data_IF_307329038589
#
_entry.id   IF_307329038589
#
_cell.length_a   1.000
_cell.length_b   1.000
_cell.length_c   1.000
_cell.angle_alpha   90.00
_cell.angle_beta   90.00
_cell.angle_gamma   90.00
#
_symmetry.space_group_name_H-M   'P 1'
#
loop_
_entity.id
_entity.type
_entity.pdbx_description
1 polymer ?
#
# COMPACT_ATOMS: atom_id res chain seq x y z
N UNK A 1 45.06 34.95 3.45
CA UNK A 1 44.38 35.25 2.32
C UNK A 1 43.18 34.17 2.37
N UNK A 2 42.11 33.99 3.48
CA UNK A 2 41.11 33.23 3.68
C UNK A 2 39.99 32.87 2.42
N UNK A 3 39.57 32.09 1.80
CA UNK A 3 38.44 31.93 0.67
C UNK A 3 37.58 31.28 1.66
N UNK A 4 37.06 31.30 2.75
CA UNK A 4 35.69 30.17 3.31
C UNK A 4 34.50 30.12 2.14
N UNK A 5 34.33 28.85 1.31
CA UNK A 5 32.99 28.31 1.10
C UNK A 5 31.94 27.78 1.97
N UNK A 6 31.11 29.01 1.76
CA UNK A 6 29.91 28.84 2.39
C UNK A 6 29.31 27.62 1.78
N UNK A 7 29.06 26.45 2.20
CA UNK A 7 28.32 25.32 1.77
C UNK A 7 26.88 26.14 2.57
N UNK A 8 26.17 25.90 0.97
CA UNK A 8 24.65 26.61 1.10
C UNK A 8 23.93 24.98 1.27
N UNK A 9 23.62 24.52 2.86
CA UNK A 9 23.08 23.67 2.72
C UNK A 9 21.13 23.98 2.48
N UNK A 10 20.65 23.87 1.56
CA UNK A 10 19.58 23.54 1.08
C UNK A 10 18.68 22.76 1.86
N UNK A 11 18.02 23.18 3.05
CA UNK A 11 16.98 22.87 3.44
C UNK A 11 15.80 22.48 2.31
N UNK A 12 15.50 20.96 1.97
CA UNK A 12 14.76 20.94 1.50
C UNK A 12 13.33 20.46 2.17
N UNK A 13 12.82 22.07 2.00
CA UNK A 13 11.36 22.22 2.97
C UNK A 13 10.07 21.04 2.28
N UNK A 14 10.21 19.90 2.74
CA UNK A 14 8.94 18.93 2.15
C UNK A 14 7.51 19.81 2.06
N UNK A 15 7.10 19.79 1.14
CA UNK A 15 5.98 20.56 0.30
C UNK A 15 4.80 20.44 1.39
N UNK A 16 4.38 21.05 1.90
CA UNK A 16 2.95 20.85 2.46
C UNK A 16 1.88 20.69 1.58
N UNK A 17 1.92 20.80 0.43
CA UNK A 17 1.19 21.46 -0.79
C UNK A 17 0.33 19.90 -1.43
N UNK A 18 0.81 18.96 -1.15
CA UNK A 18 0.74 17.88 -1.71
C UNK A 18 -0.46 16.75 -1.65
N UNK A 19 -0.31 16.53 -0.25
CA UNK A 19 -1.43 15.28 0.86
C UNK A 19 -2.75 16.59 1.02
N UNK A 20 -3.30 17.83 0.67
CA UNK A 20 -3.87 18.43 0.73
C UNK A 20 -5.18 18.64 -0.41
N UNK A 21 -4.21 18.49 -1.50
CA UNK A 21 -4.90 18.52 -3.06
C UNK A 21 -4.87 17.21 -3.40
N UNK A 22 -4.84 16.08 -2.10
CA UNK A 22 -5.26 14.64 -2.76
C UNK A 22 -6.10 14.25 -2.05
N UNK A 23 -6.54 15.36 -1.10
CA UNK A 23 -7.88 14.88 -0.03
C UNK A 23 -8.78 15.18 -0.61
N UNK A 24 -8.74 16.76 -1.23
CA UNK A 24 -9.57 17.53 -2.00
C UNK A 24 -10.25 16.77 -3.67
N UNK A 25 -9.19 16.34 -4.01
CA UNK A 25 -9.69 15.11 -4.81
C UNK A 25 -10.31 13.86 -5.02
N UNK A 26 -10.01 13.47 -3.55
CA UNK A 26 -10.96 12.40 -3.30
C UNK A 26 -12.48 12.34 -2.93
N UNK A 27 -12.48 13.85 -2.36
CA UNK A 27 -13.86 14.24 -1.78
C UNK A 27 -14.50 15.16 -2.98
N UNK A 28 -14.14 15.55 -4.03
CA UNK A 28 -14.68 15.62 -5.23
C UNK A 28 -15.00 14.03 -6.26
N UNK A 29 -14.20 13.36 -6.21
CA UNK A 29 -14.30 12.15 -6.84
C UNK A 29 -15.58 11.39 -6.36
N UNK A 30 -15.72 11.65 -4.76
CA UNK A 30 -16.85 11.07 -3.74
C UNK A 30 -18.07 11.50 -4.48
N UNK A 31 -18.11 13.03 -4.52
CA UNK A 31 -19.40 13.12 -4.90
C UNK A 31 -19.61 13.52 -6.29
N UNK A 32 -18.78 13.12 -7.31
CA UNK A 32 -19.12 12.62 -8.52
C UNK A 32 -19.57 11.30 -8.46
N UNK A 33 -18.99 10.76 -7.58
CA UNK A 33 -19.91 8.95 -7.70
C UNK A 33 -21.16 8.83 -7.27
N UNK A 34 -21.28 9.69 -6.25
CA UNK A 34 -22.65 9.69 -5.71
C UNK A 34 -23.95 10.66 -6.84
N UNK A 35 -23.38 11.42 -7.13
CA UNK A 35 -24.44 12.34 -8.51
C UNK A 35 -24.44 11.48 -9.62
N UNK A 36 -23.19 10.41 -9.67
CA UNK A 36 -23.61 9.07 -10.54
C UNK A 36 -24.24 8.08 -10.37
N UNK A 37 -24.23 7.62 -9.13
CA UNK A 37 -25.26 6.37 -8.59
C UNK A 37 -26.88 7.33 -8.73
N UNK A 38 -27.17 7.83 -8.41
CA UNK A 38 -28.62 8.59 -8.31
C UNK A 38 -28.68 8.79 -9.83
N UNK A 39 -28.41 9.18 -10.60
CA UNK A 39 -28.24 9.03 -12.34
C UNK A 39 -29.08 7.82 -12.92
N UNK A 40 -27.64 6.88 -12.20
CA UNK A 40 -28.38 5.58 -12.72
C UNK A 40 -29.17 4.18 -12.10
N UNK A 41 -29.24 5.08 -10.99
CA UNK A 41 -30.58 4.51 -10.42
C UNK A 41 -31.95 4.98 -10.28
N UNK A 42 -31.60 6.21 -11.06
CA UNK A 42 -33.38 6.97 -11.35
C UNK A 42 -33.59 6.31 -12.91
N UNK A 43 -32.80 6.24 -14.03
CA UNK A 43 -32.46 6.68 -15.48
C UNK A 43 -32.15 5.41 -16.55
N UNK A 44 -31.36 4.40 -15.91
CA UNK A 44 -30.51 3.57 -16.60
C UNK A 44 -30.44 2.40 -16.24
N UNK A 45 -29.91 2.03 -15.27
CA UNK A 45 -29.82 0.60 -14.58
C UNK A 45 -31.02 -0.38 -14.85
N UNK A 46 -30.74 -1.24 -15.70
CA UNK A 46 -31.72 -2.60 -15.78
C UNK A 46 -31.60 -3.23 -14.54
N UNK A 47 -33.02 -4.14 -13.95
CA UNK A 47 -32.69 -5.10 -12.67
C UNK A 47 -31.49 -6.08 -12.31
N UNK A 48 -31.62 -6.21 -13.35
CA UNK A 48 -29.99 -7.84 -13.38
C UNK A 48 -28.82 -7.01 -13.26
N UNK A 49 -28.66 -5.52 -14.26
CA UNK A 49 -27.41 -4.74 -14.21
C UNK A 49 -27.22 -3.93 -12.34
N UNK A 50 -28.41 -3.50 -11.97
CA UNK A 50 -28.63 -3.39 -10.47
C UNK A 50 -27.99 -3.99 -9.37
N UNK A 51 -28.33 -5.60 -9.55
CA UNK A 51 -27.96 -6.64 -8.91
C UNK A 51 -26.97 -7.11 -8.51
N UNK A 52 -25.90 -7.46 -10.41
CA UNK A 52 -24.51 -7.27 -10.30
C UNK A 52 -23.73 -6.08 -9.58
N UNK A 53 -24.15 -4.72 -9.42
CA UNK A 53 -23.57 -3.78 -8.76
C UNK A 53 -23.99 -3.88 -7.28
N UNK A 54 -24.84 -4.18 -6.86
CA UNK A 54 -25.02 -4.59 -5.43
C UNK A 54 -23.66 -6.19 -4.71
N UNK A 55 -23.72 -6.57 -5.82
CA UNK A 55 -22.63 -7.82 -5.76
C UNK A 55 -21.23 -7.27 -5.77
N UNK A 56 -20.99 -6.57 -7.03
CA UNK A 56 -19.92 -5.85 -6.88
C UNK A 56 -19.18 -4.73 -5.79
N UNK A 57 -19.96 -4.14 -5.31
CA UNK A 57 -19.98 -2.78 -4.71
C UNK A 57 -19.12 -3.00 -3.52
N UNK A 58 -19.46 -4.77 -2.65
CA UNK A 58 -19.36 -4.76 -1.18
C UNK A 58 -17.66 -5.48 -1.58
N UNK A 59 -17.27 -5.90 -2.92
CA UNK A 59 -16.22 -6.78 -3.17
C UNK A 59 -14.78 -5.94 -3.97
N UNK A 60 -15.42 -4.59 -4.61
CA UNK A 60 -14.84 -3.59 -4.66
C UNK A 60 -14.17 -2.83 -3.85
N UNK A 61 -14.69 -2.51 -3.06
CA UNK A 61 -14.93 -2.25 -1.56
C UNK A 61 -13.46 -3.12 -0.88
N UNK A 62 -14.01 -4.06 -0.56
CA UNK A 62 -12.57 -5.24 0.03
C UNK A 62 -11.76 -5.11 -0.71
N UNK A 63 -11.53 -5.31 -1.97
CA UNK A 63 -9.94 -5.12 -2.79
C UNK A 63 -9.79 -3.87 -2.36
N UNK A 64 -10.06 -2.69 -2.57
CA UNK A 64 -9.18 -1.79 -2.35
C UNK A 64 -8.38 -1.39 -1.40
N UNK A 65 -9.31 -1.98 -0.07
CA UNK A 65 -8.84 -1.96 1.16
C UNK A 65 -7.45 -2.83 0.90
N UNK A 66 -7.56 -4.32 0.58
CA UNK A 66 -6.30 -5.41 0.60
C UNK A 66 -5.70 -4.29 0.06
N UNK A 67 -5.86 -3.59 -1.46
CA UNK A 67 -4.68 -3.21 -2.14
C UNK A 67 -4.02 -2.20 -1.17
N UNK A 68 -4.66 -1.78 -0.66
CA UNK A 68 -3.94 -0.07 0.03
C UNK A 68 -3.11 -0.81 1.05
N UNK A 69 -3.72 -2.56 1.94
CA UNK A 69 -2.40 -2.55 3.00
C UNK A 69 -1.80 -3.41 2.60
N UNK A 70 -1.78 -3.92 0.79
CA UNK A 70 -0.44 -4.36 0.45
C UNK A 70 0.72 -3.10 0.05
N UNK A 71 0.21 -2.20 -0.87
CA UNK A 71 0.75 -1.25 -0.88
C UNK A 71 1.48 -0.81 0.28
N UNK A 72 1.00 -0.55 1.41
CA UNK A 72 1.35 0.27 2.99
C UNK A 72 2.44 -1.00 2.82
N UNK A 73 2.09 -1.70 3.29
CA UNK A 73 3.22 -3.61 3.37
C UNK A 73 4.30 -2.94 2.68
N UNK A 74 4.28 -2.97 1.32
CA UNK A 74 5.48 -2.86 0.21
C UNK A 74 6.04 -1.23 0.57
N UNK A 75 5.49 -0.83 0.83
CA UNK A 75 6.10 1.11 0.98
C UNK A 75 7.22 0.50 2.86
N UNK A 76 6.25 -0.12 3.60
CA UNK A 76 7.19 0.02 4.54
C UNK A 76 8.22 -0.78 4.25
N UNK A 77 8.25 -2.30 3.65
CA UNK A 77 9.44 -2.47 3.40
C UNK A 77 11.08 -1.60 3.10
N UNK A 78 10.05 -0.90 1.74
CA UNK A 78 10.93 -0.26 1.51
C UNK A 78 11.63 1.19 2.25
N UNK A 79 10.99 1.49 3.70
CA UNK A 79 11.38 2.57 3.74
C UNK A 79 11.87 1.94 5.47
N UNK A 80 11.75 0.32 5.42
CA UNK A 80 12.39 -0.15 6.59
C UNK A 80 11.56 0.34 8.14
N UNK A 81 9.97 0.48 7.31
CA UNK A 81 8.95 0.87 8.69
C UNK A 81 8.72 -0.67 9.19
N UNK A 82 8.79 -1.37 9.57
CA UNK A 82 8.21 -2.28 10.82
C UNK A 82 6.59 -1.90 11.06
N UNK A 83 5.41 -2.56 11.36
CA UNK A 83 4.45 -2.57 11.23
C UNK A 83 4.16 -2.59 13.09
N UNK A 84 3.30 -2.06 13.76
CA UNK A 84 3.48 -1.72 14.85
C UNK A 84 3.10 -2.93 15.85
N UNK A 85 2.75 -4.15 15.25
CA UNK A 85 2.47 -5.13 16.03
C UNK A 85 3.73 -6.11 16.08
N UNK A 86 4.87 -5.90 14.55
CA UNK A 86 6.01 -6.67 14.39
C UNK A 86 7.20 -5.99 15.55
N UNK A 87 7.15 -4.32 15.76
CA UNK A 87 8.27 -3.70 16.38
C UNK A 87 8.35 -3.93 17.76
N UNK A 88 6.99 -4.47 18.42
CA UNK A 88 7.30 -5.22 19.99
C UNK A 88 7.78 -6.30 20.15
N UNK A 89 8.04 -6.87 19.00
CA UNK A 89 9.24 -8.01 19.54
C UNK A 89 10.53 -7.62 19.61
N UNK A 90 11.44 -8.23 20.64
CA UNK A 90 12.65 -7.98 20.73
C UNK A 90 12.78 -9.50 21.37
N UNK A 91 13.55 -9.86 21.10
CA UNK A 91 14.20 -10.81 21.78
C UNK A 91 15.58 -10.86 22.18
N UNK A 92 15.98 -9.78 22.52
CA UNK A 92 16.78 -9.66 23.66
C UNK A 92 17.00 -9.60 24.97
N UNK A 93 17.13 -10.48 25.46
CA UNK A 93 16.92 -10.68 26.80
C UNK A 93 18.54 -10.22 27.67
N UNK A 94 18.20 -9.80 28.91
CA UNK A 94 18.75 -9.44 30.17
C UNK A 94 19.89 -10.66 30.34
N UNK A 95 21.42 -10.94 29.94
CA UNK A 95 22.54 -11.65 30.56
C UNK A 95 22.99 -11.55 31.61
N UNK A 96 23.72 -12.25 32.89
CA UNK A 96 24.41 -11.85 33.95
C UNK A 96 24.91 -11.72 33.58
N UNK A 97 26.10 -10.83 33.65
CA UNK A 97 27.25 -9.99 33.21
C UNK A 97 28.82 -10.51 34.12
N UNK A 98 28.03 -10.85 35.57
CA UNK A 98 29.00 -11.32 36.77
C UNK A 98 29.83 -12.30 36.91
N UNK A 99 29.32 -13.34 35.80
CA UNK A 99 30.40 -14.81 35.55
C UNK A 99 30.71 -14.80 34.30
N UNK A 100 30.26 -14.32 32.80
CA UNK A 100 30.69 -14.28 31.98
C UNK A 100 31.57 -12.79 31.10
N UNK A 101 32.72 -13.59 30.41
CA UNK A 101 33.39 -12.68 29.65
C UNK A 101 33.05 -11.47 28.70
N UNK A 102 33.26 -10.26 29.13
CA UNK A 102 32.71 -9.20 28.03
C UNK A 102 32.28 -9.36 26.84
N UNK A 103 33.45 -10.26 26.10
CA UNK A 103 33.82 -10.25 24.76
C UNK A 103 32.47 -11.37 24.39
N UNK A 104 32.26 -12.68 25.30
CA UNK A 104 31.50 -13.72 25.29
C UNK A 104 29.76 -13.22 25.13
N UNK A 105 29.35 -12.48 26.25
CA UNK A 105 28.55 -11.27 26.35
C UNK A 105 28.02 -10.67 25.31
N UNK A 106 28.78 -10.09 24.84
CA UNK A 106 28.48 -9.04 23.38
C UNK A 106 28.55 -9.96 22.33
N UNK A 107 29.31 -10.88 21.97
CA UNK A 107 28.77 -12.08 21.39
C UNK A 107 27.50 -13.02 21.33
N UNK A 108 26.92 -12.86 22.55
CA UNK A 108 25.56 -13.04 22.29
C UNK A 108 24.70 -12.13 22.60
N UNK A 109 24.81 -11.11 22.79
CA UNK A 109 24.14 -10.04 22.34
C UNK A 109 23.85 -9.91 20.95
N UNK A 110 24.84 -10.29 20.09
CA UNK A 110 24.77 -9.81 18.32
C UNK A 110 24.19 -10.80 18.28
N UNK A 111 24.05 -12.53 18.42
CA UNK A 111 23.29 -13.24 18.12
C UNK A 111 21.81 -13.15 18.69
N UNK A 112 21.22 -12.29 19.66
CA UNK A 112 20.05 -11.66 19.85
C UNK A 112 19.22 -10.97 19.05
N UNK A 113 20.27 -10.33 18.65
CA UNK A 113 20.16 -9.19 17.46
C UNK A 113 19.76 -9.55 16.11
N UNK A 114 20.23 -10.72 16.26
CA UNK A 114 20.38 -11.36 14.32
C UNK A 114 19.15 -12.07 14.13
N UNK A 115 18.62 -12.73 15.40
CA UNK A 115 17.64 -13.48 15.61
C UNK A 115 16.40 -12.52 15.77
N UNK A 116 16.22 -11.26 16.67
CA UNK A 116 15.29 -10.47 16.15
C UNK A 116 15.12 -10.16 14.93
N UNK A 117 16.09 -9.60 14.28
CA UNK A 117 16.43 -8.87 12.49
C UNK A 117 15.38 -10.08 11.87
N UNK A 118 16.24 -11.45 11.94
CA UNK A 118 15.30 -12.17 11.05
C UNK A 118 13.98 -12.62 11.40
N UNK A 119 13.55 -12.55 12.67
CA UNK A 119 12.46 -13.08 12.82
C UNK A 119 11.31 -11.92 12.41
N UNK A 120 11.42 -10.84 12.49
CA UNK A 120 11.01 -9.10 11.74
C UNK A 120 11.00 -9.55 10.19
N UNK A 121 12.27 -9.72 9.42
CA UNK A 121 12.60 -9.97 8.28
C UNK A 121 11.25 -11.07 8.19
N UNK A 122 11.38 -12.33 8.48
CA UNK A 122 10.49 -13.65 7.90
C UNK A 122 8.93 -13.51 8.39
N UNK A 123 8.58 -12.89 9.13
CA UNK A 123 7.71 -12.18 9.56
C UNK A 123 6.69 -11.22 8.30
N UNK A 124 7.49 -10.26 8.11
CA UNK A 124 7.14 -8.81 7.54
C UNK A 124 6.97 -10.21 5.63
N UNK A 125 7.57 -10.67 5.74
CA UNK A 125 8.20 -11.30 4.50
C UNK A 125 6.57 -12.14 4.24
N UNK A 126 6.18 -13.09 5.15
CA UNK A 126 4.99 -13.80 5.22
C UNK A 126 3.63 -13.16 5.04
N UNK A 127 3.44 -11.91 5.92
CA UNK A 127 2.78 -10.67 5.90
C UNK A 127 2.56 -9.92 4.25
N UNK A 128 3.18 -9.74 3.48
CA UNK A 128 3.03 -9.38 1.92
C UNK A 128 2.76 -10.11 1.16
N UNK A 129 3.16 -11.42 1.15
CA UNK A 129 2.90 -12.66 0.78
C UNK A 129 1.24 -12.92 0.70
N UNK A 130 1.03 -12.85 2.03
CA UNK A 130 -0.41 -13.30 2.48
C UNK A 130 -1.17 -12.16 1.91
N UNK A 131 -0.57 -10.91 1.96
CA UNK A 131 -1.66 -9.46 1.07
C UNK A 131 -1.82 -9.73 -0.10
N UNK A 132 -0.64 -10.07 -0.71
CA UNK A 132 -0.50 -10.32 -2.34
C UNK A 132 -1.52 -11.30 -3.01
N UNK A 133 -1.36 -12.45 -2.03
CA UNK A 133 -2.43 -13.75 -2.39
C UNK A 133 -4.13 -13.02 -2.07
N UNK A 134 -4.07 -12.70 -1.35
CA UNK A 134 -5.64 -12.50 -0.92
C UNK A 134 -6.01 -11.34 -1.91
N UNK A 135 -5.22 -10.38 -2.64
CA UNK A 135 -5.20 -9.16 -3.26
C UNK A 135 -5.96 -10.18 -4.73
N UNK A 136 -4.56 -10.92 -5.23
CA UNK A 136 -4.98 -11.56 -6.62
C UNK A 136 -6.41 -12.60 -6.25
N UNK A 137 -6.70 -13.04 -5.58
CA UNK A 137 -7.76 -14.23 -5.57
C UNK A 137 -9.24 -12.79 -5.65
N UNK A 138 -9.26 -11.93 -5.07
CA UNK A 138 -10.17 -10.65 -5.08
C UNK A 138 -10.23 -10.52 -6.58
N UNK A 139 -9.08 -10.22 -7.02
CA UNK A 139 -9.19 -9.59 -8.46
C UNK A 139 -9.37 -10.13 -9.21
N UNK A 140 -9.35 -11.39 -9.24
CA UNK A 140 -9.71 -12.44 -10.39
C UNK A 140 -11.05 -12.56 -9.71
N UNK A 141 -12.36 -12.73 -8.80
CA UNK A 141 -13.64 -12.75 -8.63
C UNK A 141 -14.14 -11.77 -9.40
N UNK A 142 -13.61 -10.14 -8.96
CA UNK A 142 -13.86 -9.32 -9.53
C UNK A 142 -13.53 -9.26 -11.27
N UNK A 143 -12.79 -9.53 -11.35
CA UNK A 143 -13.01 -9.76 -13.05
C UNK A 143 -13.78 -10.67 -13.32
N UNK A 144 -14.11 -11.55 -13.09
CA UNK A 144 -15.24 -13.09 -13.70
C UNK A 144 -16.76 -11.93 -13.60
N UNK A 145 -17.04 -11.67 -12.44
CA UNK A 145 -18.57 -10.34 -12.19
C UNK A 145 -18.38 -9.92 -13.24
N UNK A 146 -17.54 -8.89 -13.97
CA UNK A 146 -17.41 -7.80 -14.15
C UNK A 146 -17.60 -8.64 -16.41
N UNK A 147 -17.09 -9.60 -16.57
CA UNK A 147 -16.68 -9.99 -17.78
C UNK A 147 -18.39 -10.62 -17.67
N UNK A 148 -18.93 -11.20 -17.21
CA UNK A 148 -20.20 -11.79 -17.17
C UNK A 148 -21.27 -10.49 -16.92
N UNK A 149 -21.00 -9.32 -17.09
CA UNK A 149 -21.92 -7.83 -17.43
C UNK A 149 -23.22 -8.21 -18.67
N UNK A 150 -24.34 -8.38 -18.15
CA UNK A 150 -24.98 -7.80 -19.63
C UNK A 150 -24.92 -6.89 -20.27
N UNK A 151 -24.08 -7.11 -21.56
CA UNK A 151 -23.77 -6.30 -22.70
C UNK A 151 -25.13 -5.50 -23.46
N UNK A 152 -25.93 -6.81 -23.69
CA UNK A 152 -27.15 -6.57 -24.44
C UNK A 152 -28.28 -6.90 -23.58
N UNK A 153 -29.33 -6.45 -23.81
CA UNK A 153 -30.83 -6.93 -23.07
C UNK A 153 -30.98 -7.59 -24.81
N UNK A 154 -31.60 -9.02 -24.71
CA UNK A 154 -31.83 -9.47 -25.93
C UNK A 154 -33.44 -9.31 -26.70
N UNK A 155 -33.78 -8.54 -26.03
CA UNK A 155 -34.71 -7.16 -26.53
C UNK A 155 -34.68 -6.35 -27.31
N UNK A 156 -33.67 -6.14 -28.13
CA UNK A 156 -33.30 -4.82 -28.93
C UNK A 156 -33.38 -3.44 -28.48
N UNK A 157 -33.45 -3.25 -26.76
CA UNK A 157 -33.35 -1.54 -26.75
C UNK A 157 -32.03 -1.41 -25.76
N UNK A 158 -31.54 -0.77 -25.90
CA UNK A 158 -29.88 -0.29 -25.93
C UNK A 158 -29.85 -0.75 -24.13
N UNK A 159 -29.10 -1.50 -24.40
CA UNK A 159 -28.30 -1.64 -23.14
C UNK A 159 -26.50 -1.17 -22.83
N UNK A 160 -26.39 -0.70 -24.46
CA UNK A 160 -24.93 0.23 -24.41
C UNK A 160 -25.23 1.13 -23.20
N UNK A 161 -26.31 2.24 -23.39
CA UNK A 161 -26.23 2.98 -21.56
C UNK A 161 -25.79 2.66 -20.34
N UNK A 162 -26.34 0.93 -20.09
CA UNK A 162 -26.48 0.66 -19.08
C UNK A 162 -24.82 0.22 -18.55
N UNK A 163 -24.70 -0.11 -19.00
CA UNK A 163 -23.23 -1.02 -19.45
C UNK A 163 -22.24 0.11 -19.06
N UNK A 164 -22.36 0.88 -20.26
CA UNK A 164 -21.24 2.23 -20.49
C UNK A 164 -21.62 3.29 -18.81
N UNK A 165 -22.56 3.15 -18.15
CA UNK A 165 -22.93 3.49 -17.10
C UNK A 165 -21.82 2.82 -15.68
N UNK A 166 -22.16 1.82 -15.93
CA UNK A 166 -21.50 0.91 -14.90
C UNK A 166 -20.06 1.05 -15.02
N UNK A 167 -19.79 0.77 -16.40
CA UNK A 167 -17.89 0.79 -16.36
C UNK A 167 -17.33 2.28 -15.73
N UNK A 168 -18.41 3.25 -16.48
CA UNK A 168 -18.20 4.79 -16.08
C UNK A 168 -17.69 4.82 -14.07
N UNK A 169 -18.89 4.07 -13.46
CA UNK A 169 -19.18 4.12 -12.41
C UNK A 169 -18.16 3.57 -11.24
N UNK A 170 -17.58 1.94 -12.14
CA UNK A 170 -16.25 1.58 -11.46
C UNK A 170 -14.90 2.67 -11.95
N UNK A 171 -14.83 2.96 -12.96
CA UNK A 171 -13.46 3.82 -13.49
C UNK A 171 -13.39 5.00 -12.66
N UNK A 172 -14.41 5.74 -12.15
CA UNK A 172 -14.45 6.85 -10.63
C UNK A 172 -14.27 5.97 -9.74
N UNK A 173 -14.62 5.20 -9.27
CA UNK A 173 -14.36 4.61 -7.73
C UNK A 173 -12.97 3.85 -7.82
N UNK A 174 -12.06 3.44 -8.78
CA UNK A 174 -11.18 2.64 -9.11
C UNK A 174 -10.14 4.13 -9.45
N UNK A 175 -10.31 5.14 -9.66
CA UNK A 175 -9.24 6.38 -9.50
C UNK A 175 -9.91 6.94 -8.17
N UNK A 176 -10.87 6.93 -7.63
CA UNK A 176 -11.16 7.27 -5.82
C UNK A 176 -9.97 6.70 -4.91
N UNK A 177 -9.80 5.34 -5.48
CA UNK A 177 -9.29 4.28 -4.30
C UNK A 177 -7.63 4.33 -4.86
N UNK A 178 -7.22 4.72 -5.94
CA UNK A 178 -5.78 4.92 -6.20
C UNK A 178 -5.44 6.17 -5.77
N UNK A 179 -5.97 7.71 -5.45
CA UNK A 179 -5.90 8.37 -4.87
C UNK A 179 -5.71 8.32 -3.17
N UNK A 180 -7.09 7.62 -2.51
CA UNK A 180 -6.84 7.18 -0.99
C UNK A 180 -5.70 6.50 -1.03
N UNK A 181 -5.09 5.49 -2.38
CA UNK A 181 -3.83 4.74 -1.57
C UNK A 181 -2.50 5.68 -1.93
N UNK A 182 -2.21 6.72 -2.74
CA UNK A 182 -1.31 7.65 -3.14
C UNK A 182 -1.34 8.37 -1.49
N UNK A 183 -2.41 9.02 -1.10
CA UNK A 183 -2.08 10.17 0.09
C UNK A 183 -1.63 8.92 1.31
N UNK A 184 -1.89 7.26 1.03
CA UNK A 184 -1.01 6.60 2.43
C UNK A 184 0.06 6.17 2.07
N UNK A 185 0.70 6.42 0.90
CA UNK A 185 2.35 6.20 0.66
C UNK A 185 2.66 7.93 0.98
N UNK A 186 2.21 8.77 0.51
CA UNK A 186 2.57 10.06 1.40
C UNK A 186 2.99 10.09 2.65
N UNK A 187 1.90 9.67 3.37
CA UNK A 187 1.75 9.76 4.85
C UNK A 187 3.43 9.17 5.28
N UNK A 188 2.96 8.01 4.49
CA UNK A 188 4.54 6.92 5.35
C UNK A 188 5.64 7.24 4.92
N UNK A 189 5.89 8.25 3.32
CA UNK A 189 6.76 8.73 3.23
C UNK A 189 7.51 10.15 4.38
N UNK A 190 6.17 10.79 4.78
CA UNK A 190 6.43 12.05 5.89
C UNK A 190 6.82 11.25 7.15
N UNK A 191 6.18 10.24 7.46
CA UNK A 191 6.94 9.82 8.95
C UNK A 191 8.35 8.87 8.63
N UNK A 192 9.16 8.49 7.29
CA UNK A 192 10.05 8.14 7.19
C UNK A 192 10.77 9.19 7.54
N UNK A 193 10.73 10.23 6.96
CA UNK A 193 11.25 11.38 6.87
C UNK A 193 11.89 11.99 8.95
N UNK A 194 10.77 11.74 9.38
CA UNK A 194 10.50 12.14 10.54
C UNK A 194 11.28 11.17 11.44
N UNK A 195 11.25 9.89 11.33
CA UNK A 195 12.00 8.89 12.05
C UNK A 195 13.23 9.07 11.25
N UNK A 196 13.71 9.25 10.57
CA UNK A 196 15.23 9.49 10.07
C UNK A 196 15.93 10.45 11.37
N UNK A 197 15.32 11.89 11.71
CA UNK A 197 15.88 12.79 12.89
C UNK A 197 15.97 12.34 13.43
N UNK A 198 15.49 10.93 14.42
CA UNK A 198 15.85 9.85 15.31
C UNK A 198 16.49 9.10 15.28
N UNK A 199 17.37 8.59 13.78
CA UNK A 199 18.21 7.39 13.60
C UNK A 199 19.32 7.72 13.60
N UNK A 200 20.19 8.74 14.66
CA UNK A 200 21.40 8.39 14.78
C UNK A 200 22.25 7.33 15.86
N UNK A 201 21.50 6.13 15.92
CA UNK A 201 21.93 5.45 16.54
C UNK A 201 21.24 3.79 16.18
N UNK A 202 21.38 3.33 15.13
CA UNK A 202 21.16 2.22 14.56
C UNK A 202 22.44 1.54 13.47
N UNK A 203 22.80 1.32 12.83
CA UNK A 203 23.78 1.37 12.01
C UNK A 203 23.43 0.92 10.28
N UNK A 204 23.66 1.67 9.57
CA UNK A 204 23.45 1.28 7.96
C UNK A 204 23.55 0.26 7.60
N UNK A 205 22.97 -0.65 7.58
CA UNK A 205 22.83 -2.02 6.71
C UNK A 205 21.51 -1.25 5.63
N UNK A 206 22.34 -1.28 4.22
CA UNK A 206 21.53 -1.01 2.86
C UNK A 206 21.07 -2.20 2.20
N UNK A 207 19.95 -2.28 2.23
CA UNK A 207 19.35 -3.91 2.10
C UNK A 207 19.82 -4.59 0.33
N UNK A 208 20.28 -5.42 0.66
CA UNK A 208 20.94 -6.79 -0.69
C UNK A 208 19.99 -7.43 -0.89
N UNK A 209 18.58 -7.37 -0.03
CA UNK A 209 17.41 -8.29 -0.79
C UNK A 209 16.51 -7.95 -1.92
N UNK A 210 16.98 -6.59 -2.25
CA UNK A 210 15.88 -5.86 -3.57
C UNK A 210 16.85 -6.81 -5.07
N UNK A 211 17.75 -7.15 -5.04
CA UNK A 211 18.71 -7.49 -5.88
C UNK A 211 18.13 -9.49 -6.46
N UNK A 212 17.42 -9.69 -5.59
CA UNK A 212 16.99 -11.35 -5.71
C UNK A 212 15.29 -11.40 -6.26
N UNK A 213 14.83 -10.02 -6.63
CA UNK A 213 13.09 -10.40 -6.48
C UNK A 213 13.44 -9.54 -7.69
N UNK A 214 14.50 -8.57 -8.10
CA UNK A 214 14.15 -7.78 -9.43
C UNK A 214 14.88 -8.96 -11.03
N UNK A 215 15.42 -9.97 -10.97
CA UNK A 215 16.35 -10.66 -12.49
C UNK A 215 15.76 -11.50 -12.77
N UNK A 216 14.31 -12.14 -12.22
CA UNK A 216 13.33 -13.00 -12.63
C UNK A 216 12.68 -12.47 -13.63
N UNK A 217 11.96 -10.75 -13.50
CA UNK A 217 11.14 -10.47 -14.64
C UNK A 217 11.91 -9.53 -15.63
N UNK A 218 13.22 -9.74 -15.76
CA UNK A 218 13.69 -9.04 -16.80
C UNK A 218 14.86 -9.69 -17.60
N UNK A 219 14.90 -11.41 -17.78
CA UNK A 219 15.67 -12.12 -18.65
C UNK A 219 14.88 -13.32 -18.25
N UNK A 220 14.32 -13.75 -19.87
CA UNK A 220 14.10 -13.56 -21.19
C UNK A 220 12.96 -13.94 -22.45
N UNK A 221 13.19 -14.09 -23.37
CA UNK A 221 13.42 -12.98 -24.45
C UNK A 221 11.98 -12.42 -25.14
#
# INVERSE_FOLDING_TARGET
MDSTTAATTSKLTAIPITLDKIRNKVEELEKLILKYLQHCTQHIATSTQWNIHLILKPKIKLWSTKYKNLLAATKRVEYDLLPKFIEKVDLSLKIDESIISQDKVQATYNQMRQITKEFRTQAMTLYVQSLTREHEVLSKEIEHITDGFPQDNGEGFEAEPGFSAFKHYHNLRTKRLNLEAEQLIYFLAEKRVEGETNKQQEELIVPTLIRSLGEECLLQP
#
